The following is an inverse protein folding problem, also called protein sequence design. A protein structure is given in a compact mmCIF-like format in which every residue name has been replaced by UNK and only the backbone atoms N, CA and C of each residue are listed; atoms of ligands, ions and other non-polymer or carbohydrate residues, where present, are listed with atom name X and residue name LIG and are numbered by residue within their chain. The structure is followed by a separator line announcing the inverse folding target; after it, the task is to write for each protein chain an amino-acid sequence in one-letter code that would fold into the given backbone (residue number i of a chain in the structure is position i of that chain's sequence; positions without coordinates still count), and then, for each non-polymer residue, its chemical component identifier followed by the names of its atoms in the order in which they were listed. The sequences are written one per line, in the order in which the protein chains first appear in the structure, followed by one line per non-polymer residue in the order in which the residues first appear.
data_IF_688667443670
#
_entry.id   IF_688667443670
#
_cell.length_a   1.000
_cell.length_b   1.000
_cell.length_c   1.000
_cell.angle_alpha   90.00
_cell.angle_beta   90.00
_cell.angle_gamma   90.00
#
_symmetry.space_group_name_H-M   'P 1'
#
loop_
_entity.id
_entity.type
_entity.pdbx_description
1 polymer ?
#
# COMPACT_ATOMS: atom_id res chain seq x y z
N UNK A 1 11.41 17.41 91.11
CA UNK A 1 10.65 16.68 90.35
C UNK A 1 10.21 17.46 89.45
N UNK A 2 9.99 17.51 88.31
CA UNK A 2 9.07 17.68 87.13
C UNK A 2 9.82 17.61 85.72
N UNK A 3 9.47 16.37 84.90
CA UNK A 3 10.49 15.86 83.76
C UNK A 3 9.01 16.70 82.46
N UNK A 4 9.80 17.64 81.61
CA UNK A 4 9.23 17.59 80.40
C UNK A 4 10.20 17.26 79.31
N UNK A 5 10.10 16.05 78.49
CA UNK A 5 10.48 15.51 77.52
C UNK A 5 10.17 16.75 76.06
N UNK A 6 10.77 16.78 75.39
CA UNK A 6 10.20 17.36 73.88
C UNK A 6 11.24 16.90 72.95
N UNK A 7 10.81 15.99 71.96
CA UNK A 7 11.87 15.36 70.72
C UNK A 7 11.79 16.19 69.51
N UNK A 8 13.06 16.22 68.85
CA UNK A 8 13.07 16.74 67.41
C UNK A 8 12.13 16.22 66.54
N UNK A 9 11.39 17.02 65.47
CA UNK A 9 11.22 16.37 64.45
C UNK A 9 12.39 16.43 63.19
N UNK A 10 12.51 14.98 62.42
CA UNK A 10 13.03 14.96 61.21
C UNK A 10 12.27 15.22 60.10
N UNK A 11 12.12 16.73 59.14
CA UNK A 11 11.86 17.10 58.24
C UNK A 11 12.25 15.85 57.02
N UNK A 12 11.68 14.88 56.25
CA UNK A 12 11.72 14.23 55.39
C UNK A 12 11.45 14.52 54.28
N UNK A 13 12.80 15.35 53.15
CA UNK A 13 12.23 16.05 51.90
C UNK A 13 12.04 14.96 50.97
N UNK A 14 11.26 14.59 50.61
CA UNK A 14 10.96 13.68 49.44
C UNK A 14 10.96 14.05 47.95
N UNK A 15 12.43 13.87 47.32
CA UNK A 15 12.75 14.40 46.42
C UNK A 15 11.84 13.77 45.20
N UNK A 16 10.90 13.95 44.28
CA UNK A 16 10.52 13.42 43.38
C UNK A 16 11.75 13.45 42.15
N UNK A 17 11.84 11.99 42.08
CA UNK A 17 13.00 11.92 40.88
C UNK A 17 11.81 11.42 39.83
N UNK A 18 11.35 12.06 38.38
CA UNK A 18 11.11 12.08 37.37
C UNK A 18 12.18 11.23 36.37
N UNK A 19 11.24 10.07 35.97
CA UNK A 19 12.20 9.12 35.02
C UNK A 19 12.30 10.31 34.03
N UNK A 20 13.62 10.84 32.99
CA UNK A 20 13.34 11.22 32.68
C UNK A 20 12.98 10.34 31.36
N UNK A 21 11.85 9.81 30.51
CA UNK A 21 11.66 9.13 29.67
C UNK A 21 12.37 9.65 28.38
N UNK A 22 12.91 9.45 27.67
CA UNK A 22 14.04 9.98 26.40
C UNK A 22 13.37 8.90 25.85
N UNK A 23 12.37 9.14 24.93
CA UNK A 23 11.52 8.60 23.81
C UNK A 23 12.35 9.30 22.44
N UNK A 24 13.65 8.64 22.12
CA UNK A 24 13.91 9.55 20.82
C UNK A 24 13.07 8.43 19.68
N UNK A 25 12.07 9.19 19.16
CA UNK A 25 10.95 8.93 18.66
C UNK A 25 11.96 8.29 17.23
N UNK A 26 12.33 7.49 16.66
CA UNK A 26 12.99 7.79 15.27
C UNK A 26 12.23 8.32 14.54
N UNK A 27 12.54 8.75 13.62
CA UNK A 27 11.65 9.38 12.13
C UNK A 27 10.92 8.55 11.48
N UNK A 28 9.83 8.73 11.22
CA UNK A 28 9.03 7.90 10.09
C UNK A 28 9.74 7.10 9.17
N UNK A 29 9.90 6.04 8.74
CA UNK A 29 10.43 4.84 7.55
C UNK A 29 9.67 4.85 6.61
N UNK A 30 9.76 5.40 5.15
CA UNK A 30 8.88 4.93 4.39
C UNK A 30 8.23 4.12 4.56
N UNK A 31 6.75 4.23 4.14
CA UNK A 31 5.46 3.39 4.22
C UNK A 31 5.54 2.14 2.53
N UNK A 32 6.81 1.90 2.19
CA UNK A 32 6.79 0.95 1.30
C UNK A 32 7.16 -0.28 1.71
N UNK A 33 6.65 -1.22 1.24
CA UNK A 33 7.39 -3.10 1.84
C UNK A 33 8.60 -2.85 1.34
N UNK A 34 9.97 -3.61 1.70
CA UNK A 34 11.38 -3.43 1.06
C UNK A 34 11.18 -4.14 -0.21
N UNK A 35 11.80 -3.68 -0.92
CA UNK A 35 12.02 -3.97 -2.32
C UNK A 35 11.82 -5.89 -2.50
N UNK A 36 10.92 -6.23 -3.58
CA UNK A 36 10.92 -7.70 -3.71
C UNK A 36 12.16 -8.47 -3.55
N UNK A 37 13.36 -7.88 -4.53
CA UNK A 37 14.77 -8.52 -4.47
C UNK A 37 15.29 -8.37 -3.16
N UNK A 38 15.09 -7.75 -2.28
CA UNK A 38 16.03 -7.81 -1.06
C UNK A 38 15.20 -9.00 -0.04
N UNK A 39 14.04 -9.30 -0.67
CA UNK A 39 13.26 -10.55 0.86
C UNK A 39 12.86 -11.57 -0.75
N UNK A 40 14.17 -12.34 -0.94
CA UNK A 40 14.12 -13.09 -1.50
C UNK A 40 14.32 -14.43 -0.33
N UNK A 41 14.04 -15.43 -0.52
CA UNK A 41 14.22 -16.26 1.18
C UNK A 41 15.38 -17.60 0.13
N UNK A 42 15.85 -18.59 0.72
CA UNK A 42 16.56 -19.40 0.62
C UNK A 42 16.00 -20.78 0.75
N UNK A 43 15.74 -21.52 -0.05
CA UNK A 43 15.24 -22.97 0.17
C UNK A 43 16.28 -23.80 -0.39
N UNK A 44 16.57 -25.05 0.83
CA UNK A 44 17.31 -25.93 0.49
C UNK A 44 16.56 -27.77 0.49
N UNK A 45 16.82 -27.82 -1.00
CA UNK A 45 16.18 -28.97 -1.54
C UNK A 45 16.59 -30.14 -0.59
N UNK A 46 15.21 -30.65 -0.63
CA UNK A 46 15.69 -32.28 0.04
C UNK A 46 15.20 -33.35 -0.79
N UNK A 47 15.37 -34.57 -0.14
CA UNK A 47 15.28 -35.94 -1.33
C UNK A 47 13.52 -35.78 -1.49
N UNK A 48 13.60 -35.95 -2.68
CA UNK A 48 12.00 -36.40 -3.11
C UNK A 48 11.41 -34.97 -3.76
N UNK A 49 11.94 -33.74 -3.58
CA UNK A 49 11.29 -32.53 -4.00
C UNK A 49 11.50 -32.49 -5.73
N UNK A 50 10.68 -31.89 -6.13
CA UNK A 50 10.38 -31.34 -7.88
C UNK A 50 10.46 -29.59 -7.76
N UNK A 51 10.21 -29.00 -8.66
CA UNK A 51 10.54 -27.85 -9.34
C UNK A 51 9.09 -27.81 -8.73
N UNK A 52 8.66 -28.23 -9.34
CA UNK A 52 6.98 -28.73 -9.59
C UNK A 52 6.03 -27.96 -7.55
N UNK A 53 7.04 -29.07 -7.04
CA UNK A 53 6.46 -29.41 -5.18
C UNK A 53 6.81 -28.30 -4.93
N UNK A 54 7.95 -27.71 -4.88
CA UNK A 54 8.96 -26.45 -4.00
C UNK A 54 8.13 -25.32 -4.60
N UNK A 55 7.61 -25.19 -6.28
CA UNK A 55 6.87 -24.19 -6.44
C UNK A 55 5.56 -23.52 -5.82
N UNK A 56 5.31 -25.14 -5.78
CA UNK A 56 3.58 -24.99 -5.42
C UNK A 56 3.60 -25.18 -3.70
N UNK A 57 5.15 -24.84 -2.92
CA UNK A 57 4.82 -25.10 -1.40
C UNK A 57 4.92 -23.41 -0.99
N UNK A 58 5.24 -22.44 -1.96
CA UNK A 58 5.57 -21.45 -2.15
C UNK A 58 4.58 -20.60 -2.96
N UNK A 59 3.80 -21.33 -3.54
CA UNK A 59 2.86 -20.53 -4.28
C UNK A 59 2.94 -19.77 -5.53
N UNK A 60 4.44 -20.03 -6.11
CA UNK A 60 5.01 -20.07 -7.09
C UNK A 60 4.89 -20.92 -8.61
N UNK A 61 5.35 -20.31 -9.52
CA UNK A 61 4.87 -20.93 -10.97
C UNK A 61 6.82 -21.63 -11.28
N UNK A 62 6.61 -22.66 -11.35
CA UNK A 62 8.02 -23.07 -11.98
C UNK A 62 9.03 -22.10 -12.48
N UNK A 63 8.63 -21.81 -13.49
CA UNK A 63 9.41 -20.76 -14.41
C UNK A 63 9.66 -19.53 -13.77
N UNK A 64 9.07 -18.96 -12.31
CA UNK A 64 9.31 -18.17 -11.86
C UNK A 64 11.01 -18.39 -11.04
N UNK A 65 10.82 -19.44 -10.57
CA UNK A 65 11.96 -20.44 -9.75
C UNK A 65 13.17 -20.81 -10.91
N UNK A 66 12.58 -20.75 -12.02
CA UNK A 66 14.07 -20.89 -12.83
C UNK A 66 14.36 -19.57 -13.52
N UNK A 67 14.14 -18.74 -13.20
CA UNK A 67 14.65 -17.45 -13.91
C UNK A 67 15.03 -16.57 -12.83
N UNK A 68 14.80 -17.12 -11.38
CA UNK A 68 15.86 -16.52 -10.15
C UNK A 68 17.11 -17.34 -10.08
N UNK A 69 17.11 -18.77 -10.12
CA UNK A 69 17.97 -19.67 -10.13
C UNK A 69 18.58 -20.61 -11.60
N UNK A 70 19.46 -20.00 -12.45
CA UNK A 70 19.98 -19.99 -13.20
C UNK A 70 20.70 -21.63 -13.60
N UNK A 71 20.75 -22.28 -12.52
CA UNK A 71 21.34 -24.05 -12.21
C UNK A 71 20.23 -24.50 -12.71
N UNK A 72 18.87 -24.43 -12.57
CA UNK A 72 17.90 -24.79 -12.50
C UNK A 72 17.11 -25.30 -14.21
N UNK A 73 17.64 -23.98 -15.21
CA UNK A 73 17.70 -24.16 -16.40
C UNK A 73 17.16 -25.25 -17.18
N UNK A 74 18.27 -26.34 -16.43
CA UNK A 74 18.39 -27.51 -17.28
C UNK A 74 17.44 -28.89 -16.62
N UNK A 75 16.45 -28.57 -16.02
CA UNK A 75 15.51 -29.02 -15.18
C UNK A 75 15.96 -29.88 -14.02
N UNK A 76 17.70 -29.61 -14.25
CA UNK A 76 17.53 -30.64 -13.13
C UNK A 76 17.66 -29.89 -11.53
N UNK A 77 17.71 -30.72 -10.73
CA UNK A 77 17.40 -29.83 -9.20
C UNK A 77 18.34 -31.32 -8.53
N UNK A 78 19.30 -30.26 -7.65
CA UNK A 78 20.58 -31.02 -7.24
C UNK A 78 19.82 -31.07 -5.65
N UNK A 79 19.91 -32.16 -5.14
CA UNK A 79 19.47 -32.69 -3.59
C UNK A 79 20.58 -31.97 -2.89
N UNK A 80 20.40 -31.13 -2.06
CA UNK A 80 21.48 -30.73 -0.76
C UNK A 80 21.46 -28.89 -1.39
N UNK A 81 21.12 -28.72 -2.92
CA UNK A 81 21.36 -27.02 -3.14
C UNK A 81 21.13 -26.21 -2.44
N UNK A 82 20.86 -24.87 -2.21
CA UNK A 82 19.86 -23.62 -2.29
C UNK A 82 19.44 -22.84 -3.39
N UNK A 83 18.42 -22.89 -3.38
CA UNK A 83 17.73 -22.24 -4.79
C UNK A 83 16.69 -21.02 -4.02
N UNK A 84 17.10 -19.54 -4.58
CA UNK A 84 16.61 -18.43 -3.91
C UNK A 84 14.73 -18.29 -4.30
N UNK A 85 14.10 -18.01 -3.32
CA UNK A 85 12.71 -17.64 -3.34
C UNK A 85 12.37 -16.57 -3.58
N UNK A 86 11.66 -16.20 -4.57
CA UNK A 86 11.24 -15.06 -4.64
C UNK A 86 9.48 -14.78 -3.91
N UNK A 87 9.08 -14.11 -3.25
CA UNK A 87 8.38 -13.45 -2.59
C UNK A 87 6.73 -13.42 -3.41
N UNK A 88 6.96 -13.54 -4.64
CA UNK A 88 5.74 -13.61 -5.65
C UNK A 88 6.24 -13.92 -7.06
N UNK A 89 5.31 -14.56 -7.51
CA UNK A 89 5.39 -14.67 -9.20
C UNK A 89 5.91 -13.25 -9.98
N UNK A 90 7.55 -13.52 -10.85
CA UNK A 90 7.61 -12.69 -11.44
C UNK A 90 9.00 -12.80 -12.00
N UNK A 91 9.81 -11.89 -12.50
CA UNK A 91 11.71 -12.29 -12.67
C UNK A 91 12.50 -11.31 -12.37
N UNK A 92 13.17 -11.26 -12.33
CA UNK A 92 14.66 -10.09 -12.22
C UNK A 92 14.70 -9.25 -13.65
N UNK A 93 14.93 -8.87 -13.52
CA UNK A 93 15.24 -7.92 -15.16
C UNK A 93 16.51 -7.01 -14.32
N UNK A 94 17.54 -6.82 -15.52
CA UNK A 94 18.26 -5.47 -15.55
C UNK A 94 17.63 -4.34 -16.50
N UNK A 95 17.68 -3.22 -15.66
CA UNK A 95 17.01 -1.79 -15.96
C UNK A 95 18.05 -1.19 -17.12
N UNK A 96 17.54 -0.97 -17.82
CA UNK A 96 18.36 -0.17 -19.41
C UNK A 96 18.98 1.54 -18.61
N UNK A 97 19.80 1.65 -19.14
CA UNK A 97 20.33 2.79 -19.24
C UNK A 97 19.31 4.07 -19.25
N UNK A 98 18.70 4.88 -18.24
CA UNK A 98 17.88 6.13 -18.63
C UNK A 98 16.23 5.29 -18.55
N UNK A 99 16.22 4.77 -18.62
CA UNK A 99 14.93 3.91 -18.16
C UNK A 99 13.68 4.43 -16.88
N UNK A 100 12.80 4.57 -17.17
CA UNK A 100 11.85 5.36 -15.72
C UNK A 100 10.82 3.71 -15.62
N UNK A 101 10.27 3.76 -14.39
CA UNK A 101 9.25 2.75 -14.25
C UNK A 101 8.35 2.80 -14.84
N UNK A 102 8.19 3.94 -15.89
CA UNK A 102 6.76 4.04 -16.94
C UNK A 102 7.12 3.20 -18.00
N UNK A 103 8.17 3.75 -18.40
CA UNK A 103 9.28 2.81 -19.47
C UNK A 103 9.84 1.26 -19.59
N UNK A 104 9.38 0.75 -18.52
CA UNK A 104 9.39 -0.47 -18.34
C UNK A 104 8.04 -1.01 -18.24
N UNK A 105 7.08 0.19 -17.17
CA UNK A 105 5.52 -0.91 -17.32
C UNK A 105 5.11 -1.07 -19.05
N UNK A 106 5.26 -0.09 -19.52
CA UNK A 106 5.01 0.37 -20.78
C UNK A 106 5.21 -1.00 -21.44
N UNK A 107 6.97 -1.29 -21.54
CA UNK A 107 7.72 -1.93 -22.26
C UNK A 107 7.33 -3.96 -22.09
N UNK A 108 6.83 -4.04 -20.48
CA UNK A 108 6.64 -5.89 -20.17
C UNK A 108 5.19 -5.58 -20.16
N UNK A 109 4.16 -4.40 -20.51
CA UNK A 109 2.93 -4.63 -20.29
C UNK A 109 1.95 -5.26 -18.80
N UNK A 110 3.06 -4.14 -17.50
CA UNK A 110 2.46 -4.33 -16.28
C UNK A 110 2.31 -3.30 -16.00
N UNK A 111 1.40 -2.67 -14.81
CA UNK A 111 0.97 -1.42 -14.51
C UNK A 111 2.21 -0.94 -13.63
N UNK A 112 2.67 0.67 -13.82
CA UNK A 112 3.53 1.06 -13.43
C UNK A 112 3.93 1.62 -11.73
N UNK A 113 2.63 1.66 -11.05
CA UNK A 113 2.12 1.35 -9.61
C UNK A 113 2.52 0.37 -9.41
N UNK A 114 2.27 -0.84 -9.38
CA UNK A 114 2.44 -2.18 -8.80
C UNK A 114 3.98 -2.53 -8.66
N UNK A 115 4.75 -2.16 -10.39
CA UNK A 115 5.89 -2.20 -10.77
C UNK A 115 6.68 -1.14 -9.78
N UNK A 116 6.66 -0.04 -9.46
CA UNK A 116 7.35 0.85 -8.63
C UNK A 116 7.02 0.31 -6.85
N UNK A 117 5.80 -0.25 -6.56
CA UNK A 117 5.25 -0.81 -5.11
C UNK A 117 6.21 -1.63 -4.97
N UNK A 118 6.48 -2.96 -5.51
CA UNK A 118 7.12 -3.93 -5.63
C UNK A 118 7.90 -3.81 -5.15
N UNK A 119 9.07 -2.65 -5.75
CA UNK A 119 10.13 -2.52 -5.92
C UNK A 119 10.33 -1.49 -4.35
N UNK A 120 9.74 -1.30 -3.47
CA UNK A 120 9.97 -0.60 -2.43
C UNK A 120 9.85 0.72 -2.78
N UNK A 121 8.90 1.29 -3.63
CA UNK A 121 8.78 2.69 -4.20
C UNK A 121 10.37 3.76 -4.28
N UNK A 122 11.01 3.00 -4.61
CA UNK A 122 12.58 3.62 -4.64
C UNK A 122 12.67 4.28 -6.34
N UNK A 123 14.06 5.03 -6.42
CA UNK A 123 14.67 5.08 -7.45
C UNK A 123 14.77 3.52 -8.33
N UNK A 124 14.61 3.76 -9.73
CA UNK A 124 15.34 2.46 -10.27
C UNK A 124 16.93 2.02 -9.76
N UNK A 125 16.44 1.12 -9.15
CA UNK A 125 18.43 0.04 -9.49
C UNK A 125 18.26 -0.62 -10.94
N UNK A 126 19.83 -0.79 -10.52
CA UNK A 126 20.14 -1.61 -11.54
C UNK A 126 19.52 -2.74 -12.03
N UNK A 127 18.67 -3.55 -11.17
CA UNK A 127 18.10 -4.59 -11.54
C UNK A 127 16.58 -4.12 -10.26
N UNK A 128 15.77 -4.97 -10.75
CA UNK A 128 14.10 -4.95 -10.45
C UNK A 128 13.16 -6.29 -10.53
N UNK A 129 12.56 -6.19 -9.87
CA UNK A 129 11.50 -7.39 -9.68
C UNK A 129 10.47 -6.67 -10.70
N UNK A 130 10.00 -7.65 -11.60
CA UNK A 130 9.02 -7.28 -12.34
C UNK A 130 7.83 -8.53 -12.25
N UNK A 131 6.83 -8.00 -11.42
CA UNK A 131 5.95 -9.06 -11.56
C UNK A 131 4.97 -9.42 -12.44
N UNK A 132 4.24 -10.49 -12.28
CA UNK A 132 3.69 -11.21 -12.83
C UNK A 132 3.58 -11.04 -14.85
N UNK A 133 4.82 -11.20 -15.09
CA UNK A 133 5.63 -11.22 -16.82
C UNK A 133 4.59 -12.54 -16.75
N UNK A 134 4.05 -12.49 -17.80
CA UNK A 134 2.79 -13.55 -18.09
C UNK A 134 3.95 -14.57 -19.08
N UNK A 135 4.54 -15.86 -18.83
CA UNK A 135 4.91 -16.52 -19.74
C UNK A 135 4.04 -17.82 -20.33
N UNK A 136 2.50 -16.94 -20.64
CA UNK A 136 1.28 -17.66 -21.12
C UNK A 136 1.25 -18.89 -19.96
N UNK A 137 -0.07 -18.80 -19.36
CA UNK A 137 -1.55 -19.63 -19.42
C UNK A 137 -2.66 -18.36 -19.70
N UNK A 138 -3.12 -18.82 -20.61
CA UNK A 138 -4.56 -17.78 -20.69
C UNK A 138 -5.38 -18.10 -19.78
N UNK A 139 -5.76 -17.47 -19.16
CA UNK A 139 -6.84 -17.05 -17.75
C UNK A 139 -7.10 -15.49 -17.51
N UNK A 140 -7.49 -14.50 -18.22
CA UNK A 140 -8.28 -13.54 -18.20
C UNK A 140 -9.23 -13.85 -17.59
N UNK A 141 -9.56 -14.08 -16.15
CA UNK A 141 -11.05 -13.68 -15.69
C UNK A 141 -11.50 -12.36 -16.08
N UNK A 142 -12.73 -12.33 -16.71
CA UNK A 142 -13.17 -11.59 -17.45
C UNK A 142 -13.69 -10.23 -16.63
N UNK A 143 -12.76 -9.05 -16.16
CA UNK A 143 -13.21 -8.09 -15.73
C UNK A 143 -15.11 -7.52 -16.50
N UNK A 144 -16.08 -8.43 -15.21
CA UNK A 144 -17.35 -8.60 -15.36
C UNK A 144 -17.67 -7.02 -16.05
N UNK A 145 -18.99 -6.69 -16.19
CA UNK A 145 -19.48 -5.34 -17.01
C UNK A 145 -19.57 -4.00 -16.07
N UNK A 146 -18.23 -3.77 -15.31
CA UNK A 146 -18.26 -2.62 -14.37
C UNK A 146 -18.50 -1.08 -14.81
N UNK A 147 -19.71 -0.39 -14.51
CA UNK A 147 -19.88 0.87 -14.76
C UNK A 147 -19.19 1.61 -14.01
N UNK A 148 -18.56 1.85 -13.26
CA UNK A 148 -18.49 2.95 -12.10
C UNK A 148 -18.57 2.62 -11.03
N UNK A 149 -18.39 3.22 -9.81
CA UNK A 149 -18.55 3.54 -8.25
C UNK A 149 -20.08 4.01 -8.53
N UNK A 150 -21.42 3.40 -7.63
CA UNK A 150 -22.33 4.77 -7.49
C UNK A 150 -22.66 5.90 -6.98
N UNK A 151 -21.40 5.84 -6.21
CA UNK A 151 -21.15 7.31 -5.12
C UNK A 151 -19.90 7.87 -5.95
N UNK A 152 -20.01 9.26 -5.11
CA UNK A 152 -18.74 9.52 -4.60
C UNK A 152 -18.42 10.00 -3.39
N UNK A 153 -16.82 10.38 -2.87
CA UNK A 153 -16.50 10.01 -1.86
C UNK A 153 -16.45 10.92 -1.08
N UNK A 154 -17.27 12.63 -1.34
CA UNK A 154 -17.12 13.15 -0.90
C UNK A 154 -18.84 14.10 -0.69
N UNK A 155 -19.70 14.54 0.15
CA UNK A 155 -21.40 15.25 -0.14
C UNK A 155 -20.74 15.99 -1.60
N UNK A 156 -19.72 16.74 -2.28
CA UNK A 156 -20.09 17.44 -3.77
C UNK A 156 -18.59 16.93 -4.53
N UNK A 157 -18.84 17.13 -5.62
CA UNK A 157 -17.79 17.13 -6.62
C UNK A 157 -16.40 18.54 -6.17
N UNK A 158 -15.44 17.53 -5.61
CA UNK A 158 -14.27 18.88 -5.13
C UNK A 158 -13.12 18.98 -6.37
N UNK A 159 -12.70 19.84 -6.40
CA UNK A 159 -11.57 20.33 -6.90
C UNK A 159 -10.59 18.89 -7.15
N UNK A 160 -9.47 18.68 -8.01
CA UNK A 160 -8.40 17.76 -7.72
C UNK A 160 -7.45 18.38 -7.45
N UNK A 161 -6.65 18.45 -6.62
CA UNK A 161 -6.02 18.99 -6.12
C UNK A 161 -4.43 17.89 -6.84
N UNK A 162 -4.26 17.09 -6.43
CA UNK A 162 -3.19 16.24 -7.54
C UNK A 162 -4.16 14.98 -8.12
N UNK A 163 -3.56 14.80 -9.66
CA UNK A 163 -4.41 13.36 -10.30
C UNK A 163 -3.41 12.38 -10.08
N UNK A 164 -4.31 11.27 -10.19
CA UNK A 164 -3.31 10.21 -10.44
C UNK A 164 -2.65 9.79 -11.45
N UNK A 165 -1.45 9.13 -11.17
CA UNK A 165 0.06 8.94 -12.24
C UNK A 165 1.55 9.46 -12.16
N UNK A 166 1.96 9.48 -12.98
CA UNK A 166 3.52 10.11 -12.96
C UNK A 166 3.47 11.41 -12.56
N UNK A 167 4.12 11.68 -11.77
CA UNK A 167 4.91 13.18 -11.45
C UNK A 167 6.30 13.06 -11.35
N UNK A 168 6.69 14.36 -12.01
CA UNK A 168 8.24 14.76 -12.19
C UNK A 168 7.54 15.89 -11.02
N UNK A 169 8.75 15.98 -10.03
CA UNK A 169 9.07 17.48 -9.19
C UNK A 169 10.49 17.96 -9.95
N UNK A 170 10.15 19.64 -10.31
CA UNK A 170 11.30 20.23 -10.78
C UNK A 170 12.63 19.79 -10.20
N UNK A 171 12.07 19.81 -9.16
CA UNK A 171 13.68 19.95 -7.79
C UNK A 171 14.19 18.45 -7.42
N UNK A 172 13.48 17.50 -7.72
CA UNK A 172 14.38 15.91 -7.10
C UNK A 172 14.37 15.44 -8.44
N UNK A 173 15.64 14.59 -8.68
CA UNK A 173 15.47 13.43 -9.53
C UNK A 173 14.74 12.17 -9.58
N UNK A 174 13.56 12.12 -8.65
CA UNK A 174 12.98 10.99 -8.44
C UNK A 174 11.64 11.45 -8.52
N UNK A 175 10.74 10.41 -9.60
CA UNK A 175 9.65 10.12 -10.45
C UNK A 175 8.70 9.91 -8.89
N UNK A 176 7.71 10.51 -8.59
CA UNK A 176 6.45 9.94 -7.44
C UNK A 176 5.66 9.73 -8.17
N UNK A 177 4.93 8.17 -8.09
CA UNK A 177 3.34 7.56 -8.45
C UNK A 177 2.35 7.80 -7.18
N UNK A 178 1.53 8.50 -7.99
CA UNK A 178 0.37 8.79 -7.22
C UNK A 178 -0.90 8.17 -7.21
N UNK A 179 -1.11 7.10 -6.18
CA UNK A 179 -1.96 5.71 -6.27
C UNK A 179 -3.32 6.21 -6.70
N UNK A 180 -3.54 7.71 -6.36
CA UNK A 180 -5.15 7.92 -6.36
C UNK A 180 -5.39 9.61 -6.96
N UNK A 181 -5.91 9.70 -6.51
CA UNK A 181 -6.29 11.49 -6.31
C UNK A 181 -6.45 12.01 -5.44
N UNK A 182 -6.19 13.77 -5.32
CA UNK A 182 -6.34 13.98 -3.91
C UNK A 182 -7.35 15.26 -4.22
N UNK A 183 -8.26 15.29 -3.53
CA UNK A 183 -10.05 15.55 -3.39
C UNK A 183 -9.93 17.03 -2.88
N UNK A 184 -9.91 18.16 -3.15
CA UNK A 184 -9.52 19.44 -2.48
C UNK A 184 -10.83 19.60 -1.35
N UNK A 185 -11.15 19.35 -0.17
CA UNK A 185 -11.76 19.67 0.82
C UNK A 185 -12.18 20.60 2.01
N UNK A 186 -12.38 20.90 2.87
CA UNK A 186 -12.15 21.48 4.33
C UNK A 186 -12.16 20.57 5.14
N UNK A 187 -10.82 20.52 6.32
CA UNK A 187 -11.20 19.93 7.31
C UNK A 187 -12.45 19.35 8.04
N UNK A 188 -12.76 18.52 8.41
CA UNK A 188 -14.02 17.68 9.08
C UNK A 188 -14.64 17.37 8.01
N UNK A 189 -14.57 17.80 6.69
CA UNK A 189 -15.61 17.68 5.63
C UNK A 189 -16.10 16.30 5.73
N UNK A 190 -17.43 15.62 5.79
CA UNK A 190 -17.82 14.26 5.77
C UNK A 190 -16.90 13.84 4.70
N UNK A 191 -16.62 11.78 4.64
CA UNK A 191 -16.16 10.80 3.61
C UNK A 191 -17.23 9.77 3.48
N UNK A 192 -17.71 9.64 2.62
CA UNK A 192 -18.40 8.41 1.99
C UNK A 192 -18.10 7.49 1.16
N UNK A 193 -18.74 6.40 1.78
CA UNK A 193 -18.86 5.22 1.02
C UNK A 193 -19.30 5.62 -0.40
N UNK A 194 -18.26 5.22 -1.41
CA UNK A 194 -18.69 5.23 -3.46
C UNK A 194 -19.57 4.09 -3.33
N UNK A 195 -19.33 3.24 -2.48
CA UNK A 195 -20.00 1.93 -2.91
C UNK A 195 -20.66 1.05 -1.63
N UNK A 196 -21.23 0.28 -1.96
CA UNK A 196 -21.98 -1.34 -0.54
C UNK A 196 -20.53 -1.90 -0.77
N UNK A 197 -20.44 -1.97 0.56
CA UNK A 197 -18.95 -2.99 0.76
C UNK A 197 -18.44 -3.35 2.56
N UNK A 198 -17.40 -3.89 2.37
CA UNK A 198 -16.89 -4.61 4.27
C UNK A 198 -15.71 -3.77 3.94
N UNK A 199 -15.66 -3.08 5.19
CA UNK A 199 -14.56 -2.43 5.59
C UNK A 199 -13.30 -3.28 6.07
N UNK A 200 -12.63 -3.14 5.58
CA UNK A 200 -11.23 -4.22 5.45
C UNK A 200 -9.88 -3.74 6.18
N UNK A 201 -10.16 -2.52 6.17
CA UNK A 201 -8.90 -1.53 7.62
C UNK A 201 -9.70 -0.26 7.84
N UNK A 202 -9.21 -0.14 8.90
CA UNK A 202 -9.72 0.95 9.20
C UNK A 202 -8.92 1.18 10.98
N UNK A 203 -7.61 1.74 10.75
CA UNK A 203 -6.73 2.45 11.21
C UNK A 203 -5.46 3.65 10.82
N UNK A 204 -4.54 4.00 11.47
CA UNK A 204 -3.69 4.69 10.69
C UNK A 204 -2.47 3.60 10.33
N UNK A 205 -1.78 4.12 8.95
CA UNK A 205 -1.03 3.35 8.16
C UNK A 205 -0.41 4.62 7.35
N UNK A 206 1.15 4.73 8.21
CA UNK A 206 1.47 5.51 7.55
C UNK A 206 1.24 6.58 6.76
N UNK A 207 2.07 6.65 5.89
CA UNK A 207 2.08 7.98 4.92
C UNK A 207 0.54 8.46 4.49
N UNK A 208 -0.35 7.29 4.50
CA UNK A 208 -1.92 7.45 4.38
C UNK A 208 -2.02 8.10 5.53
N UNK A 209 -1.95 8.07 6.88
CA UNK A 209 -2.31 8.50 7.96
C UNK A 209 -3.39 7.51 8.24
N UNK A 210 -4.55 8.44 9.24
CA UNK A 210 -5.99 7.46 9.66
C UNK A 210 -6.36 6.94 7.83
N UNK A 211 -6.80 6.04 7.89
CA UNK A 211 -6.56 5.28 6.67
C UNK A 211 -8.03 4.26 7.05
N UNK A 212 -9.13 4.62 5.89
CA UNK A 212 -10.27 3.63 6.01
C UNK A 212 -10.07 2.82 4.55
N UNK A 213 -10.26 1.74 4.59
CA UNK A 213 -10.14 0.76 3.22
C UNK A 213 -11.55 -0.53 3.33
N UNK A 214 -12.43 -0.18 2.11
CA UNK A 214 -13.17 -0.89 1.90
C UNK A 214 -13.25 -2.03 0.69
N UNK A 215 -13.57 -3.30 0.74
CA UNK A 215 -14.14 -4.22 -0.33
C UNK A 215 -15.26 -4.10 -1.06
N UNK A 216 -15.67 -4.19 -1.78
CA UNK A 216 -16.69 -4.22 -2.67
C UNK A 216 -16.58 -5.23 -3.21
N UNK A 217 -17.96 -5.34 -4.22
CA UNK A 217 -18.31 -6.64 -5.16
C UNK A 217 -17.63 -6.54 -6.47
N UNK A 218 -17.02 -7.34 -7.12
CA UNK A 218 -16.45 -7.54 -8.48
C UNK A 218 -14.78 -7.78 -7.78
N UNK A 219 -14.39 -8.17 -7.09
CA UNK A 219 -12.94 -7.66 -6.63
C UNK A 219 -12.40 -6.28 -6.27
N UNK A 220 -13.33 -5.14 -6.20
CA UNK A 220 -13.09 -4.16 -6.03
C UNK A 220 -12.76 -3.51 -4.21
N UNK A 221 -12.18 -2.64 -4.93
CA UNK A 221 -11.11 -1.70 -2.95
C UNK A 221 -11.21 -0.02 -2.91
N UNK A 222 -11.96 0.69 -2.06
CA UNK A 222 -11.74 1.84 -2.37
C UNK A 222 -10.57 2.20 -0.60
N UNK A 223 -10.07 3.12 -0.95
CA UNK A 223 -9.04 3.68 0.01
C UNK A 223 -9.42 4.92 0.68
N UNK A 224 -9.45 5.81 1.46
CA UNK A 224 -9.46 7.10 2.15
C UNK A 224 -9.08 7.12 3.30
N UNK A 225 -7.98 8.07 2.70
CA UNK A 225 -6.65 8.76 3.46
C UNK A 225 -6.62 10.30 3.90
N UNK A 226 -5.85 10.15 4.61
CA UNK A 226 -5.42 11.61 5.36
C UNK A 226 -6.98 12.02 6.18
N UNK A 227 -7.48 11.01 6.74
CA UNK A 227 -8.80 11.82 7.43
C UNK A 227 -8.74 11.86 9.44
N UNK A 228 -9.31 13.06 9.25
CA UNK A 228 -9.49 13.11 10.68
C UNK A 228 -10.02 12.33 11.83
N UNK A 229 -10.77 11.63 11.28
CA UNK A 229 -11.85 10.94 11.95
C UNK A 229 -12.36 9.71 11.27
N UNK A 230 -12.32 8.40 11.59
CA UNK A 230 -12.82 7.32 11.12
C UNK A 230 -14.45 6.87 12.01
N UNK A 231 -15.27 6.61 11.21
CA UNK A 231 -16.64 6.38 11.75
C UNK A 231 -16.97 5.16 11.75
N UNK A 232 -16.25 4.43 11.12
CA UNK A 232 -16.36 2.84 11.01
C UNK A 232 -14.90 1.54 11.96
N UNK A 233 -15.61 0.39 11.69
CA UNK A 233 -14.71 -0.54 12.09
C UNK A 233 -14.36 -1.50 11.54
N UNK A 234 -13.17 -2.60 11.23
CA UNK A 234 -12.99 -3.62 10.44
C UNK A 234 -14.22 -4.54 10.75
N UNK A 235 -14.62 -5.27 9.22
CA UNK A 235 -15.70 -5.95 9.74
C UNK A 235 -17.17 -5.13 9.52
N UNK A 236 -17.14 -4.14 9.65
CA UNK A 236 -18.77 -3.44 9.51
C UNK A 236 -18.92 -3.42 7.93
N UNK A 237 -20.02 -3.58 7.94
CA UNK A 237 -20.80 -3.21 6.60
C UNK A 237 -21.42 -1.89 5.86
N UNK A 238 -21.31 -1.59 5.11
CA UNK A 238 -21.24 -0.23 4.67
C UNK A 238 -22.27 -0.47 2.95
N UNK A 239 -23.13 0.65 3.15
CA UNK A 239 -23.71 1.10 2.07
C UNK A 239 -23.08 2.62 0.90
N UNK A 240 -23.42 2.66 -0.05
CA UNK A 240 -22.87 3.54 -0.98
C UNK A 240 -23.77 4.68 -0.20
N UNK A 241 -22.81 5.92 0.25
CA UNK A 241 -22.89 7.26 0.71
C UNK A 241 -23.11 7.24 2.27
N UNK A 242 -22.99 6.16 2.73
CA UNK A 242 -22.78 6.08 4.82
C UNK A 242 -21.28 6.70 4.85
N UNK A 243 -21.78 7.22 5.97
CA UNK A 243 -20.29 8.82 6.44
C UNK A 243 -19.17 7.32 7.05
N UNK A 244 -18.04 7.18 6.75
CA UNK A 244 -17.26 6.58 6.97
C UNK A 244 -15.90 7.50 7.74
N UNK A 245 -16.09 8.70 7.87
CA UNK A 245 -15.47 9.53 8.45
C UNK A 245 -15.28 10.99 8.33
N UNK A 246 -14.04 11.63 8.39
CA UNK A 246 -13.80 13.17 8.17
C UNK A 246 -12.64 13.42 7.15
N UNK A 247 -12.85 14.33 6.40
CA UNK A 247 -11.51 14.86 5.84
C UNK A 247 -10.52 15.62 6.77
N UNK A 248 -9.16 15.31 6.64
CA UNK A 248 -7.96 15.70 7.50
C UNK A 248 -6.92 16.40 6.77
N UNK A 249 -5.54 16.02 7.67
CA UNK A 249 -4.54 16.36 7.15
C UNK A 249 -3.17 15.66 7.97
N UNK A 250 -3.83 14.01 8.34
CA UNK A 250 -3.12 13.14 8.66
C UNK A 250 -2.10 12.27 8.24
N UNK A 251 -0.93 11.96 8.30
CA UNK A 251 0.45 11.13 7.24
C UNK A 251 0.90 12.02 7.07
N UNK A 252 2.00 11.86 6.12
CA UNK A 252 2.48 12.18 4.49
C UNK A 252 1.71 12.89 3.79
N UNK A 253 1.36 14.31 3.53
CA UNK A 253 0.90 14.16 2.20
C UNK A 253 1.16 15.03 1.17
N UNK A 254 1.18 15.08 -0.52
CA UNK A 254 1.80 15.84 -0.89
C UNK A 254 1.27 17.12 -1.53
N UNK A 255 0.03 17.39 -0.87
CA UNK A 255 -0.40 18.41 -0.77
C UNK A 255 -0.60 19.15 0.83
N UNK A 256 -0.13 20.97 0.94
CA UNK A 256 -0.58 21.24 2.17
C UNK A 256 -1.41 21.44 2.32
N UNK A 257 -3.07 21.97 1.42
CA UNK A 257 -4.15 21.99 1.52
C UNK A 257 -5.20 20.90 1.86
N UNK A 258 -5.86 20.76 3.07
CA UNK A 258 -6.82 19.74 3.51
C UNK A 258 -7.09 19.35 2.52
N UNK A 259 -7.36 17.63 2.47
CA UNK A 259 -7.83 17.12 1.00
C UNK A 259 -8.13 15.59 1.81
N UNK A 260 -9.02 14.45 0.95
CA UNK A 260 -8.92 13.18 0.88
C UNK A 260 -8.12 12.82 -0.33
N UNK A 261 -6.90 11.93 0.53
CA UNK A 261 -6.41 10.96 -0.71
C UNK A 261 -7.44 9.76 -1.01
N UNK A 262 -7.85 9.36 -2.06
CA UNK A 262 -8.96 8.64 -3.19
C UNK A 262 -7.88 7.34 -3.75
N UNK A 263 -8.27 6.96 -2.97
CA UNK A 263 -7.44 5.08 -4.22
C UNK A 263 -8.87 4.42 -4.55
N UNK A 264 -8.48 3.94 -5.74
CA UNK A 264 -9.85 2.71 -6.51
C UNK A 264 -8.44 1.82 -6.51
N UNK A 265 -9.10 0.65 -6.28
CA UNK A 265 -7.92 -0.80 -6.26
C UNK A 265 -8.73 -1.72 -7.00
N UNK A 266 -8.51 -2.51 -7.83
CA UNK A 266 -8.83 -4.16 -8.36
C UNK A 266 -8.15 -4.90 -7.79
N UNK A 267 -8.55 -6.49 -7.40
CA UNK A 267 -8.23 -7.74 -7.22
C UNK A 267 -7.42 -8.48 -8.25
N UNK A 268 -6.18 -8.62 -8.44
CA UNK A 268 -5.33 -9.35 -9.34
C UNK A 268 -4.96 -11.02 -9.07
N UNK A 269 -4.25 -11.33 -9.89
CA UNK A 269 -3.41 -12.61 -8.94
C UNK A 269 -2.02 -11.86 -8.06
N UNK A 270 -1.60 -10.47 -8.64
CA UNK A 270 -0.39 -10.05 -7.77
C UNK A 270 -1.16 -8.96 -6.61
N UNK A 271 -1.97 -8.95 -5.86
CA UNK A 271 -2.76 -8.50 -5.16
C UNK A 271 -3.82 -7.38 -5.88
N UNK A 272 -3.99 -6.37 -4.78
CA UNK A 272 -4.89 -4.93 -4.92
C UNK A 272 -3.97 -3.90 -5.76
N UNK A 273 -4.51 -3.52 -7.19
CA UNK A 273 -3.88 -2.75 -7.61
C UNK A 273 -4.33 -1.76 -8.03
N UNK A 274 -3.96 -0.45 -7.89
CA UNK A 274 -4.87 0.82 -7.93
C UNK A 274 -5.36 0.92 -9.97
N UNK A 275 -6.24 1.86 -9.62
CA UNK A 275 -6.62 2.39 -11.36
C UNK A 275 -6.71 3.83 -10.89
N UNK A 276 -6.61 4.52 -11.97
CA UNK A 276 -7.23 5.91 -12.29
C UNK A 276 -8.84 6.08 -11.68
N UNK A 277 -9.40 6.88 -10.57
CA UNK A 277 -10.20 6.85 -9.87
C UNK A 277 -11.12 7.86 -10.49
N UNK A 278 -10.99 8.60 -11.52
CA UNK A 278 -11.64 9.27 -12.38
C UNK A 278 -12.26 8.54 -13.33
N UNK A 279 -11.77 7.48 -13.99
CA UNK A 279 -12.67 6.23 -14.39
C UNK A 279 -14.09 5.42 -14.03
N UNK A 280 -13.88 5.61 -12.54
CA UNK A 280 -15.06 5.01 -11.66
C UNK A 280 -15.95 6.58 -10.72
N UNK A 281 -15.47 7.54 -11.08
CA UNK A 281 -16.14 8.27 -10.09
C UNK A 281 -17.17 8.87 -11.47
N UNK A 282 -18.30 8.52 -11.43
CA UNK A 282 -19.43 9.31 -12.18
C UNK A 282 -19.65 10.77 -11.69
N UNK A 283 -19.43 11.82 -13.09
CA UNK A 283 -19.95 13.39 -12.83
C UNK A 283 -21.39 13.10 -12.26
N UNK A 284 -22.21 13.71 -10.97
CA UNK A 284 -23.17 13.60 -11.07
C UNK A 284 -24.04 14.45 -11.98
N UNK A 285 -25.05 14.17 -12.48
CA UNK A 285 -26.21 14.87 -13.70
C UNK A 285 -25.88 15.79 -12.13
N UNK A 286 -26.00 17.52 -13.38
CA UNK A 286 -25.73 18.62 -12.88
C UNK A 286 -27.84 18.70 -12.74
N UNK A 287 -27.78 18.81 -11.72
CA UNK A 287 -29.49 18.76 -11.59
C UNK A 287 -30.02 20.32 -12.23
N UNK A 288 -30.82 19.78 -12.89
CA UNK A 288 -31.94 21.04 -14.14
C UNK A 288 -31.86 22.52 -13.41
N UNK A 289 -31.24 22.78 -14.16
CA UNK A 289 -31.75 24.54 -14.29
C UNK A 289 -32.89 25.13 -13.68
#
# INVERSE_FOLDING_TARGET
MSLLRWFPIFATIIGLVFPAIGSKANPPENDCPPPALSRLEKHKVVAGETLESIANQYNLFPETLIGFNPSLKAGIIAVGSEILIPPFNGIRIDVPAGSSWQDLAEAYGVRSDILFEVNGCQQLSQQVFLPGVNWSRQGTQTVDSYTGFAGYPLPFEAPIGLSYGWRSDASSESRQFHSGIDLLAEMGTVVLSVDAGTVAFASTQGIYGRLVVINHQGGRQSRYAHLQNMSVTVGQQVQTGDIIGTVGVTGSRDLEQPHLHFEVRYNSPLGWVAQDPQLHLQSKPTAGR
#
